data_IF_519516076859
#
_entry.id   IF_519516076859
#
_cell.length_a   1.000
_cell.length_b   1.000
_cell.length_c   1.000
_cell.angle_alpha   90.00
_cell.angle_beta   90.00
_cell.angle_gamma   90.00
#
_symmetry.space_group_name_H-M   'P 1'
#
loop_
_entity.id
_entity.type
_entity.pdbx_description
1 polymer ?
#
# COMPACT_ATOMS: atom_id res chain seq x y z
N UNK A 1 -10.72 -30.87 13.64
CA UNK A 1 -10.96 -30.12 12.91
C UNK A 1 -11.13 -28.95 13.52
N UNK A 2 -10.63 -27.24 12.92
CA UNK A 2 -10.72 -26.15 13.48
C UNK A 2 -12.07 -25.92 12.81
N UNK A 3 -12.72 -24.76 14.03
CA UNK A 3 -14.41 -24.30 13.07
C UNK A 3 -13.86 -23.11 12.58
N UNK A 4 -14.74 -23.16 11.26
CA UNK A 4 -14.53 -21.90 10.11
C UNK A 4 -13.98 -20.65 10.76
N UNK A 5 -14.72 -20.06 11.94
CA UNK A 5 -14.45 -18.86 12.65
C UNK A 5 -13.10 -19.14 13.19
N UNK A 6 -12.62 -20.15 13.64
CA UNK A 6 -11.24 -19.90 14.21
C UNK A 6 -10.25 -20.08 13.25
N UNK A 7 -10.26 -20.82 11.97
CA UNK A 7 -9.55 -20.68 10.67
C UNK A 7 -9.37 -18.86 10.07
N UNK A 8 -10.44 -18.52 10.11
CA UNK A 8 -10.67 -17.05 9.92
C UNK A 8 -9.64 -16.11 10.43
N UNK A 9 -9.88 -16.64 12.12
CA UNK A 9 -8.76 -16.03 12.98
C UNK A 9 -7.24 -16.11 12.64
N UNK A 10 -7.57 -16.83 12.58
CA UNK A 10 -5.61 -17.82 12.02
C UNK A 10 -5.17 -16.93 11.36
N UNK A 11 -6.17 -16.89 10.20
CA UNK A 11 -5.81 -16.10 8.69
C UNK A 11 -5.45 -14.86 9.02
N UNK A 12 -6.68 -13.95 9.65
CA UNK A 12 -6.43 -13.01 10.06
C UNK A 12 -5.21 -12.33 10.98
N UNK A 13 -5.08 -13.20 11.91
CA UNK A 13 -3.51 -12.92 12.49
C UNK A 13 -2.68 -13.10 11.38
N UNK A 14 -2.72 -14.03 11.09
CA UNK A 14 -0.59 -13.90 10.00
C UNK A 14 -1.16 -13.25 9.06
N UNK A 15 -2.17 -12.64 8.39
CA UNK A 15 -1.90 -11.00 7.86
C UNK A 15 -1.41 -10.19 8.36
N UNK A 16 -1.88 -9.68 9.77
CA UNK A 16 -1.58 -8.79 10.65
C UNK A 16 -0.10 -9.08 10.55
N UNK A 17 0.79 -10.15 11.00
CA UNK A 17 1.98 -10.31 11.55
C UNK A 17 2.47 -10.47 10.70
N UNK A 18 2.01 -10.74 9.04
CA UNK A 18 3.34 -10.30 7.75
C UNK A 18 2.92 -8.84 7.58
N UNK A 19 2.17 -8.14 7.59
CA UNK A 19 2.18 -7.34 7.47
C UNK A 19 3.11 -5.97 8.14
N UNK A 20 2.95 -6.17 9.46
CA UNK A 20 3.89 -5.54 10.38
C UNK A 20 5.28 -6.16 9.96
N UNK A 21 5.97 -7.22 9.80
CA UNK A 21 7.48 -8.06 9.56
C UNK A 21 7.64 -7.31 8.24
N UNK A 22 6.90 -6.96 7.33
CA UNK A 22 6.87 -6.44 6.14
C UNK A 22 7.03 -5.35 5.71
N UNK A 23 6.88 -4.39 7.12
CA UNK A 23 7.37 -2.59 7.42
C UNK A 23 8.11 -2.99 7.67
N UNK A 24 8.50 -3.58 8.53
CA UNK A 24 9.92 -3.93 9.66
C UNK A 24 11.17 -3.58 8.68
N UNK A 25 10.68 -4.97 8.21
CA UNK A 25 11.77 -5.09 6.61
C UNK A 25 12.74 -4.26 6.25
N UNK A 26 11.21 -3.38 5.64
CA UNK A 26 11.61 -2.15 4.99
C UNK A 26 11.63 -1.33 5.68
N UNK A 27 11.78 -0.60 6.82
CA UNK A 27 12.61 0.29 7.33
C UNK A 27 14.10 -0.55 7.74
N UNK A 28 13.96 -1.54 8.38
CA UNK A 28 15.28 -1.93 8.69
C UNK A 28 16.10 -1.59 7.20
N UNK A 29 15.84 -2.11 6.28
CA UNK A 29 16.28 -2.14 5.01
C UNK A 29 17.19 -0.50 4.58
N UNK A 30 16.18 0.43 4.71
CA UNK A 30 16.24 1.86 4.22
C UNK A 30 17.37 2.09 5.91
N UNK A 31 17.73 1.34 6.57
CA UNK A 31 18.63 2.15 8.08
C UNK A 31 19.85 1.35 7.32
N UNK A 32 19.88 0.33 6.59
CA UNK A 32 21.68 -0.52 6.41
C UNK A 32 22.17 0.59 4.95
N UNK A 33 20.95 0.64 3.85
CA UNK A 33 21.25 1.11 2.72
C UNK A 33 21.61 2.66 2.46
N UNK A 34 22.16 3.58 3.39
CA UNK A 34 23.43 4.21 3.01
C UNK A 34 23.83 4.94 2.17
N UNK A 35 24.49 3.52 1.38
CA UNK A 35 25.43 3.62 0.51
C UNK A 35 25.64 2.75 -0.88
N UNK A 36 24.09 3.15 -1.12
CA UNK A 36 24.05 3.25 -2.70
C UNK A 36 24.68 3.51 -4.15
N UNK A 37 25.81 3.33 -3.99
CA UNK A 37 26.19 3.65 -5.44
C UNK A 37 25.46 3.73 -6.34
N UNK A 38 25.79 5.22 -7.62
CA UNK A 38 24.92 5.61 -8.72
C UNK A 38 25.15 4.19 -9.82
N UNK A 39 24.27 3.33 -10.25
CA UNK A 39 24.75 2.13 -11.30
C UNK A 39 23.72 1.83 -12.25
N UNK A 40 23.59 1.51 -13.61
CA UNK A 40 22.86 0.91 -14.46
C UNK A 40 21.41 0.98 -14.54
N UNK A 41 20.52 1.78 -15.47
CA UNK A 41 19.64 1.99 -15.69
C UNK A 41 18.66 0.49 -15.31
N UNK A 42 19.31 -0.36 -16.07
CA UNK A 42 18.87 -1.93 -15.43
C UNK A 42 18.45 -2.07 -14.01
N UNK A 43 19.41 -1.88 -13.38
CA UNK A 43 19.16 -1.72 -11.90
C UNK A 43 17.82 -1.26 -11.04
N UNK A 44 18.36 0.31 -11.63
CA UNK A 44 16.83 1.41 -11.37
C UNK A 44 15.53 0.60 -11.99
N UNK A 45 15.07 0.20 -12.64
CA UNK A 45 13.90 -0.49 -13.12
C UNK A 45 13.77 -1.78 -12.79
N UNK A 46 14.56 -2.35 -12.17
CA UNK A 46 14.57 -3.80 -11.00
C UNK A 46 13.92 -3.18 -10.34
N UNK A 47 14.91 -2.19 -9.17
CA UNK A 47 14.37 -1.40 -8.22
C UNK A 47 13.11 -0.77 -8.14
N UNK A 48 12.80 -0.39 -9.23
CA UNK A 48 11.32 0.34 -9.27
C UNK A 48 10.26 -0.98 -8.94
N UNK A 49 10.58 -1.90 -9.74
CA UNK A 49 9.52 -3.29 -9.91
C UNK A 49 9.63 -3.59 -8.42
N UNK A 50 10.80 -3.55 -8.20
CA UNK A 50 10.87 -4.58 -6.64
C UNK A 50 9.62 -3.49 -5.76
N UNK A 51 10.04 -2.04 -5.58
CA UNK A 51 9.69 -1.57 -4.74
C UNK A 51 7.88 -1.17 -4.93
N UNK A 52 7.07 -1.02 -6.24
CA UNK A 52 5.93 -1.83 -6.62
C UNK A 52 5.43 -3.25 -6.01
N UNK A 53 5.91 -4.12 -6.48
CA UNK A 53 5.34 -5.63 -5.87
C UNK A 53 5.40 -5.64 -4.05
N UNK A 54 6.52 -4.30 -3.70
CA UNK A 54 6.30 -4.94 -2.06
C UNK A 54 4.64 -4.00 -1.50
N UNK A 55 5.05 -2.66 -2.36
CA UNK A 55 3.57 -1.55 -2.16
C UNK A 55 2.65 -2.52 -2.45
N UNK A 56 2.39 -3.11 -3.50
CA UNK A 56 0.80 -4.12 -3.76
C UNK A 56 0.72 -5.16 -2.87
N UNK A 57 1.80 -6.22 -2.06
CA UNK A 57 1.93 -6.84 -1.01
C UNK A 57 1.39 -6.21 0.20
N UNK A 58 1.96 -4.28 0.61
CA UNK A 58 1.12 -4.01 1.85
C UNK A 58 -0.02 -3.56 1.73
N UNK A 59 -0.91 -2.84 0.59
CA UNK A 59 -1.82 -2.55 0.04
C UNK A 59 -2.84 -3.99 0.34
N UNK A 60 -2.41 -5.19 -0.36
CA UNK A 60 -3.35 -6.54 0.07
C UNK A 60 -3.28 -6.82 1.56
N UNK A 61 -2.23 -6.56 2.35
CA UNK A 61 -2.63 -6.80 3.76
C UNK A 61 -3.39 -6.07 4.60
N UNK A 62 -3.42 -4.82 4.11
CA UNK A 62 -4.35 -3.49 4.90
C UNK A 62 -5.60 -4.00 4.14
N UNK A 63 -5.96 -4.36 3.11
CA UNK A 63 -7.49 -4.71 2.50
C UNK A 63 -7.62 -5.67 3.52
N UNK A 64 -6.81 -6.81 3.27
CA UNK A 64 -7.57 -7.90 4.22
C UNK A 64 -8.17 -7.36 5.47
N UNK A 65 -7.26 -6.13 6.30
CA UNK A 65 -7.42 -6.00 8.06
C UNK A 65 -8.67 -4.69 7.67
N UNK A 66 -8.97 -3.93 6.69
CA UNK A 66 -10.09 -3.61 6.29
C UNK A 66 -11.54 -3.99 6.51
N UNK A 67 -11.06 -4.93 5.17
CA UNK A 67 -12.42 -5.73 5.35
C UNK A 67 -12.62 -6.92 5.98
N UNK A 68 -12.11 -7.39 6.73
CA UNK A 68 -12.47 -8.33 8.17
C UNK A 68 -12.63 -7.23 9.40
N UNK A 69 -12.39 -6.06 9.54
CA UNK A 69 -12.93 -5.06 10.30
C UNK A 69 -14.03 -3.85 10.03
N UNK A 70 -14.73 -4.69 8.73
CA UNK A 70 -15.85 -4.21 8.69
C UNK A 70 -17.19 -4.18 9.46
N UNK A 71 -17.86 -2.80 9.37
CA UNK A 71 -19.17 -3.68 10.24
C UNK A 71 -20.07 -4.36 9.00
N UNK A 72 -21.33 -5.38 9.41
CA UNK A 72 -21.53 -6.57 9.22
C UNK A 72 -22.62 -5.96 8.18
N UNK A 73 -22.99 -4.68 8.47
CA UNK A 73 -23.45 -4.11 7.08
C UNK A 73 -22.49 -3.50 5.80
N UNK A 74 -21.75 -3.38 6.30
CA UNK A 74 -20.88 -2.84 5.18
C UNK A 74 -19.62 -3.87 4.73
N UNK A 75 -20.47 -5.03 5.00
CA UNK A 75 -19.30 -6.27 4.67
C UNK A 75 -19.87 -6.67 3.21
N UNK A 76 -18.97 -7.26 2.09
CA UNK A 76 -19.42 -7.91 1.00
C UNK A 76 -19.76 -8.75 1.21
N UNK A 77 -21.04 -9.21 0.82
CA UNK A 77 -21.18 -10.75 0.62
C UNK A 77 -20.23 -11.96 0.73
N UNK A 78 -19.57 -12.84 1.09
CA UNK A 78 -18.54 -13.31 1.42
C UNK A 78 -19.04 -15.04 0.22
N UNK A 79 -19.75 -14.34 -0.66
CA UNK A 79 -20.38 -15.59 -1.54
C UNK A 79 -19.36 -15.78 -2.79
N UNK A 80 -18.71 -16.44 -3.50
CA UNK A 80 -18.82 -17.17 -4.60
C UNK A 80 -18.19 -16.63 -5.63
N UNK A 81 -16.82 -16.50 -6.31
CA UNK A 81 -16.81 -16.39 -7.29
C UNK A 81 -17.53 -16.13 -8.77
N UNK A 82 -17.11 -15.87 -9.83
CA UNK A 82 -18.39 -15.71 -10.94
C UNK A 82 -19.49 -15.00 -11.30
N UNK A 83 -19.22 -13.62 -11.40
CA UNK A 83 -20.10 -12.61 -11.32
C UNK A 83 -18.97 -11.35 -12.33
N UNK A 84 -18.69 -11.28 -13.83
CA UNK A 84 -18.01 -10.65 -13.78
C UNK A 84 -17.78 -9.14 -13.72
N UNK A 85 -16.73 -8.52 -14.23
CA UNK A 85 -16.69 -7.15 -14.28
C UNK A 85 -17.54 -5.99 -13.46
N UNK A 86 -18.75 -6.16 -13.98
CA UNK A 86 -19.64 -4.91 -12.86
C UNK A 86 -19.60 -5.23 -10.97
N UNK A 87 -18.89 -6.42 -10.77
CA UNK A 87 -19.36 -6.49 -9.31
C UNK A 87 -17.68 -6.20 -8.83
N UNK A 88 -16.64 -6.17 -9.66
CA UNK A 88 -15.36 -5.83 -9.28
C UNK A 88 -15.16 -4.30 -9.15
N UNK A 89 -15.74 -3.32 -10.11
CA UNK A 89 -16.35 -2.46 -9.79
C UNK A 89 -16.95 -1.46 -8.34
N UNK A 90 -18.12 -2.58 -8.44
CA UNK A 90 -19.11 -1.76 -7.01
C UNK A 90 -17.91 -2.42 -5.62
N UNK A 91 -16.95 -3.32 -6.19
CA UNK A 91 -16.41 -4.18 -4.70
C UNK A 91 -15.29 -2.84 -4.57
N UNK A 92 -14.46 -2.68 -5.45
CA UNK A 92 -13.45 -1.36 -5.82
C UNK A 92 -14.21 -0.19 -4.74
N UNK A 93 -14.94 0.46 -5.56
CA UNK A 93 -15.85 1.69 -4.61
C UNK A 93 -16.52 1.35 -3.52
N UNK A 94 -16.93 0.42 -3.10
CA UNK A 94 -16.93 -0.03 -1.73
C UNK A 94 -16.00 0.44 -0.39
N UNK A 95 -14.85 -0.49 -1.03
CA UNK A 95 -13.66 -0.28 -0.13
C UNK A 95 -13.04 1.15 -0.59
N UNK A 96 -13.15 1.53 -1.37
CA UNK A 96 -12.95 2.93 -1.47
C UNK A 96 -13.81 3.83 -0.50
N UNK A 97 -14.83 3.80 -0.48
CA UNK A 97 -15.95 4.12 0.66
C UNK A 97 -15.02 3.96 1.88
N UNK A 98 -14.88 2.76 2.50
CA UNK A 98 -14.60 1.63 3.27
C UNK A 98 -13.11 2.98 3.71
N UNK A 99 -12.19 3.10 3.13
CA UNK A 99 -11.08 3.75 3.46
C UNK A 99 -11.48 5.23 3.72
N UNK A 100 -12.07 5.64 3.17
CA UNK A 100 -12.38 7.16 3.82
C UNK A 100 -12.97 7.42 4.66
N UNK A 101 -14.23 6.61 4.99
CA UNK A 101 -14.38 6.37 6.05
C UNK A 101 -13.79 6.61 7.34
N UNK A 102 -12.82 5.35 7.19
CA UNK A 102 -12.13 4.89 8.05
C UNK A 102 -10.60 5.90 8.70
N UNK A 103 -10.10 6.42 7.54
CA UNK A 103 -8.37 7.01 7.69
C UNK A 103 -9.22 8.32 6.37
N UNK A 104 -10.40 9.23 6.81
CA UNK A 104 -10.63 10.46 6.29
C UNK A 104 -9.26 11.18 6.23
N UNK A 105 -8.28 11.53 6.91
CA UNK A 105 -7.08 12.52 6.97
C UNK A 105 -6.18 11.72 6.13
N UNK A 106 -6.31 10.87 5.55
CA UNK A 106 -4.78 9.90 5.46
C UNK A 106 -5.48 9.20 3.92
N UNK A 107 -6.77 9.66 3.30
CA UNK A 107 -6.87 9.54 2.29
C UNK A 107 -6.01 9.89 0.99
N UNK A 108 -5.59 11.23 0.79
CA UNK A 108 -4.85 11.75 0.06
C UNK A 108 -3.60 10.70 -0.35
N UNK A 109 -3.30 10.36 0.84
CA UNK A 109 -1.49 9.45 1.04
C UNK A 109 -2.38 8.09 0.74
N UNK A 110 -3.32 7.35 0.72
CA UNK A 110 -3.55 6.16 0.55
C UNK A 110 -3.49 6.27 -1.11
N UNK A 111 -4.37 7.46 -1.50
CA UNK A 111 -4.48 7.43 -3.18
C UNK A 111 -3.16 7.64 -3.84
N UNK A 112 -2.25 8.48 -3.23
CA UNK A 112 -0.78 9.00 -3.67
C UNK A 112 0.26 7.51 -4.01
N UNK A 113 -0.12 6.51 -2.93
CA UNK A 113 1.01 5.30 -2.75
C UNK A 113 -0.05 4.65 -3.49
N UNK A 114 -1.10 4.25 -3.85
CA UNK A 114 -2.11 3.71 -4.78
C UNK A 114 -1.35 3.77 -6.73
N UNK A 115 -1.44 5.24 -6.65
CA UNK A 115 -0.73 5.77 -8.02
C UNK A 115 0.66 5.24 -8.17
N UNK A 116 1.61 5.45 -6.97
CA UNK A 116 3.01 5.02 -6.82
C UNK A 116 3.23 3.59 -7.54
N UNK A 117 2.21 2.49 -6.97
CA UNK A 117 2.17 1.63 -6.94
C UNK A 117 2.47 1.29 -8.34
N UNK A 118 0.75 1.91 -8.83
CA UNK A 118 -0.05 1.57 -10.66
C UNK A 118 1.22 1.78 -11.58
N UNK A 119 2.04 3.06 -10.83
CA UNK A 119 3.15 3.33 -11.88
C UNK A 119 4.61 2.30 -12.06
N UNK A 120 5.11 2.03 -10.98
CA UNK A 120 5.71 1.26 -10.32
C UNK A 120 5.32 -0.28 -10.72
N UNK A 121 4.42 -1.15 -10.81
CA UNK A 121 4.11 -2.21 -12.13
C UNK A 121 3.96 -1.88 -12.89
N UNK A 122 3.53 -0.83 -13.67
CA UNK A 122 3.92 -1.10 -15.64
C UNK A 122 1.91 -0.79 -15.65
N UNK A 123 1.26 -0.86 -14.76
CA UNK A 123 -0.51 -0.23 -14.76
C UNK A 123 -1.47 0.84 -15.01
N UNK A 124 -0.24 2.17 -15.00
CA UNK A 124 -0.37 3.43 -14.97
C UNK A 124 -0.67 3.81 -16.49
N UNK A 125 -1.56 4.61 -16.94
CA UNK A 125 -1.08 5.36 -18.41
C UNK A 125 -0.54 6.53 -17.97
N UNK A 126 -0.53 7.03 -16.66
CA UNK A 126 0.70 8.26 -16.50
C UNK A 126 1.66 8.16 -16.95
N UNK A 127 2.13 9.44 -17.80
CA UNK A 127 3.81 9.36 -18.23
C UNK A 127 4.59 9.86 -16.93
N UNK A 128 6.20 9.19 -17.03
CA UNK A 128 6.79 9.62 -16.09
C UNK A 128 7.11 11.16 -15.57
N UNK A 129 6.80 11.86 -14.75
CA UNK A 129 7.00 13.13 -14.81
C UNK A 129 6.85 13.83 -13.44
N UNK A 130 6.68 14.88 -13.43
CA UNK A 130 6.13 15.86 -12.46
C UNK A 130 5.21 15.43 -11.29
N UNK A 131 4.30 14.97 -11.65
CA UNK A 131 3.36 14.36 -11.10
C UNK A 131 3.65 13.21 -10.06
N UNK A 132 4.58 12.35 -11.01
CA UNK A 132 4.74 11.29 -9.90
C UNK A 132 6.14 11.49 -8.79
N UNK A 133 7.02 12.32 -9.08
CA UNK A 133 7.25 12.74 -7.63
C UNK A 133 6.62 13.34 -7.17
N UNK A 134 5.95 14.41 -6.89
CA UNK A 134 4.37 14.50 -6.37
C UNK A 134 4.03 13.58 -5.25
N UNK A 135 3.25 12.62 -6.19
CA UNK A 135 2.58 11.87 -5.65
C UNK A 135 3.87 10.43 -4.46
N UNK A 136 5.05 10.27 -4.97
CA UNK A 136 5.76 10.00 -4.00
C UNK A 136 5.56 10.79 -2.52
N UNK A 137 6.11 12.30 -3.10
CA UNK A 137 6.20 13.20 -1.49
C UNK A 137 4.54 12.90 -0.58
N UNK A 138 3.83 12.76 -1.53
CA UNK A 138 2.46 12.76 -0.29
C UNK A 138 2.58 11.57 -0.09
N UNK A 139 2.59 10.04 -0.81
CA UNK A 139 3.26 8.82 0.00
C UNK A 139 4.35 8.81 1.08
N UNK A 140 5.11 9.20 0.96
CA UNK A 140 6.17 9.12 1.84
C UNK A 140 6.20 10.29 2.88
N UNK A 141 5.45 11.86 2.73
CA UNK A 141 5.44 12.93 3.64
C UNK A 141 4.51 12.90 4.25
N UNK A 142 2.72 12.69 3.29
CA UNK A 142 1.81 13.24 3.71
C UNK A 142 1.48 14.72 3.08
N UNK A 143 2.77 15.37 2.50
CA UNK A 143 2.51 16.62 1.87
C UNK A 143 3.43 16.68 0.43
N UNK A 144 3.06 17.45 -0.58
CA UNK A 144 2.68 17.80 -2.23
C UNK A 144 4.45 18.62 -2.33
N UNK A 145 5.00 18.94 -1.36
CA UNK A 145 6.21 20.16 -1.76
C UNK A 145 7.40 19.74 -2.20
N UNK A 146 8.08 19.22 -3.71
CA UNK A 146 9.21 18.81 -3.89
C UNK A 146 9.52 19.85 -4.70
N UNK A 147 10.80 20.41 -4.92
CA UNK A 147 11.49 21.22 -6.21
C UNK A 147 11.63 19.72 -7.13
N UNK A 148 10.97 20.15 -8.67
CA UNK A 148 11.15 19.04 -9.49
C UNK A 148 12.17 18.95 -10.10
N UNK A 149 13.29 18.43 -10.80
CA UNK A 149 14.58 18.65 -11.55
C UNK A 149 13.62 17.71 -12.57
N UNK A 150 13.41 18.96 -14.06
CA UNK A 150 12.54 18.10 -15.05
C UNK A 150 13.69 16.88 -15.56
N UNK A 151 12.96 15.88 -16.20
CA UNK A 151 13.72 14.67 -16.84
C UNK A 151 14.19 13.62 -16.27
N UNK A 152 14.35 13.28 -14.86
CA UNK A 152 14.68 12.15 -14.28
C UNK A 152 13.98 11.44 -14.03
N UNK A 153 13.37 9.71 -14.47
CA UNK A 153 12.89 8.84 -13.75
C UNK A 153 12.63 8.77 -12.25
N UNK A 154 11.75 8.98 -11.34
CA UNK A 154 11.38 8.99 -10.19
C UNK A 154 12.17 7.48 -9.78
N UNK A 155 12.77 7.45 -9.06
CA UNK A 155 13.44 6.64 -7.99
C UNK A 155 13.06 6.24 -6.80
N UNK A 156 12.26 5.33 -6.43
CA UNK A 156 11.79 5.15 -4.82
C UNK A 156 12.87 4.75 -4.31
N UNK A 157 13.20 5.65 -3.56
CA UNK A 157 14.61 5.33 -2.58
C UNK A 157 13.69 4.51 -1.63
N UNK A 158 14.97 3.75 -0.93
CA UNK A 158 14.53 2.61 0.41
C UNK A 158 14.20 3.62 2.11
N UNK A 159 14.24 4.63 1.27
CA UNK A 159 14.23 6.15 2.46
C UNK A 159 12.25 6.74 2.34
N UNK A 160 11.97 6.63 0.74
CA UNK A 160 10.99 6.70 0.89
C UNK A 160 9.72 5.38 1.00
N UNK A 161 10.26 4.10 0.68
CA UNK A 161 9.55 2.90 1.65
C UNK A 161 9.27 3.08 2.83
N UNK A 162 10.72 3.57 3.43
CA UNK A 162 10.63 3.05 4.91
C UNK A 162 9.51 4.04 5.57
N UNK A 163 9.54 5.62 5.13
CA UNK A 163 8.33 6.18 5.27
C UNK A 163 7.24 5.98 4.90
N UNK A 164 6.84 5.32 4.03
CA UNK A 164 5.66 4.63 3.48
C UNK A 164 5.72 3.61 4.47
N UNK A 165 6.45 2.80 4.75
CA UNK A 165 6.30 1.58 5.68
C UNK A 165 5.88 1.76 6.95
N UNK A 166 6.23 2.67 7.90
CA UNK A 166 6.17 3.45 8.96
C UNK A 166 4.27 3.98 8.86
N UNK A 167 3.98 4.62 7.88
CA UNK A 167 2.21 4.89 7.55
C UNK A 167 1.59 3.77 7.75
N UNK A 168 1.72 2.27 6.97
CA UNK A 168 1.59 1.68 6.62
C UNK A 168 1.02 1.14 8.41
N UNK A 169 2.43 1.04 8.90
CA UNK A 169 2.40 0.56 10.79
C UNK A 169 1.46 1.72 11.58
N UNK A 170 1.04 2.44 11.29
CA UNK A 170 0.47 3.11 12.05
C UNK A 170 -1.08 2.96 11.77
N UNK A 171 -1.51 2.74 9.95
CA UNK A 171 -2.94 2.07 10.11
C UNK A 171 -3.08 0.97 10.71
N UNK A 172 -2.29 0.13 10.72
CA UNK A 172 -2.29 -1.25 11.51
C UNK A 172 -2.69 -0.88 13.39
N UNK A 173 -1.99 0.09 13.48
CA UNK A 173 -2.17 0.29 15.33
C UNK A 173 -3.53 0.46 14.99
N UNK A 174 -4.12 1.70 14.67
CA UNK A 174 -5.12 2.35 14.57
C UNK A 174 -6.20 1.35 14.11
N UNK A 175 -6.15 0.53 13.18
CA UNK A 175 -7.23 -0.43 13.04
C UNK A 175 -6.88 -1.27 14.19
N UNK A 176 -6.08 -1.68 14.81
CA UNK A 176 -6.15 -2.10 16.22
C UNK A 176 -6.98 -2.05 17.44
N UNK A 177 -6.36 -0.70 17.74
CA UNK A 177 -6.55 0.09 19.03
C UNK A 177 -8.45 0.27 18.72
N UNK A 178 -9.21 0.38 17.81
CA UNK A 178 -10.66 0.06 17.45
C UNK A 178 -11.37 -1.14 17.90
N UNK A 179 -10.36 -1.84 18.11
CA UNK A 179 -11.40 -3.30 18.17
C UNK A 179 -10.87 -4.03 19.76
N UNK A 180 -9.68 -3.32 20.23
CA UNK A 180 -9.42 -3.49 21.69
C UNK A 180 -10.01 -3.26 23.01
#
# INVERSE_FOLDING_TARGET
MPTRVQADAAALSAAHRAMVRGCRFLIDRAARDATVMPGCERTARVALRLAGNCLKELDRFLTILIDEHAPPSEAPSRHGAAAGSDTDSTRKLSRIKAMESRFPVDVLRLRAIGRVRAFATGHSPVSPGTRLAHDLAIAAHGRGLVPTRHGATPVISDQAMAAIAEFYLSLTASLQARHA
#
